data_IF_801824940509
#
_entry.id   IF_801824940509
#
_cell.length_a   1.000
_cell.length_b   1.000
_cell.length_c   1.000
_cell.angle_alpha   90.00
_cell.angle_beta   90.00
_cell.angle_gamma   90.00
#
_symmetry.space_group_name_H-M   'P 1'
#
loop_
_entity.id
_entity.type
_entity.pdbx_description
1 polymer ?
#
# COMPACT_ATOMS: atom_id res chain seq x y z
N UNK A 1 -12.47 -4.32 2.03
CA UNK A 1 -11.65 -5.35 2.51
C UNK A 1 -13.07 -6.84 2.94
N UNK A 2 -12.74 -7.96 2.89
CA UNK A 2 -13.65 -9.02 2.77
C UNK A 2 -12.98 -9.91 3.79
N UNK A 3 -11.73 -10.18 3.87
CA UNK A 3 -10.86 -10.73 4.70
C UNK A 3 -10.02 -9.83 6.10
N UNK A 4 -9.55 -10.21 6.79
CA UNK A 4 -8.78 -9.76 7.87
C UNK A 4 -7.47 -9.21 7.15
N UNK A 5 -7.23 -8.35 8.12
CA UNK A 5 -5.61 -7.52 7.75
C UNK A 5 -4.76 -8.25 7.75
N UNK A 6 -4.71 -8.93 8.78
CA UNK A 6 -3.68 -10.09 9.44
C UNK A 6 -3.04 -11.35 8.26
N UNK A 7 -4.34 -11.59 7.59
CA UNK A 7 -4.32 -12.67 6.46
C UNK A 7 -4.00 -12.45 4.90
N UNK A 8 -4.17 -11.07 4.37
CA UNK A 8 -3.65 -10.37 3.93
C UNK A 8 -4.58 -10.96 2.45
N UNK A 9 -5.24 -11.98 2.12
CA UNK A 9 -5.88 -12.38 1.44
C UNK A 9 -6.67 -10.99 0.30
N UNK A 10 -6.96 -10.26 0.74
CA UNK A 10 -7.87 -9.59 -0.34
C UNK A 10 -6.99 -9.00 -1.10
N UNK A 11 -5.25 -8.88 -1.46
CA UNK A 11 -4.04 -8.82 -1.77
C UNK A 11 -3.98 -9.54 -3.55
N UNK A 12 -4.81 -10.84 -3.64
CA UNK A 12 -5.02 -11.55 -4.08
C UNK A 12 -5.22 -11.15 -5.41
N UNK A 13 -6.84 -10.41 -5.48
CA UNK A 13 -7.57 -9.51 -6.29
C UNK A 13 -6.52 -8.92 -7.46
N UNK A 14 -5.47 -8.32 -6.72
CA UNK A 14 -4.65 -7.58 -7.81
C UNK A 14 -3.35 -8.77 -8.61
N UNK A 15 -3.46 -9.66 -8.63
CA UNK A 15 -2.48 -10.37 -9.07
C UNK A 15 -3.23 -11.98 -9.87
N UNK A 16 -3.06 -11.84 -10.93
CA UNK A 16 -3.24 -12.84 -11.70
C UNK A 16 -2.62 -14.19 -11.44
N UNK A 17 -2.83 -15.51 -11.91
CA UNK A 17 -2.18 -16.30 -11.99
C UNK A 17 -0.76 -16.41 -13.09
N UNK A 18 0.39 -17.34 -13.01
CA UNK A 18 1.33 -17.38 -13.38
C UNK A 18 1.11 -17.98 -14.56
N UNK A 19 0.11 -18.64 -15.10
CA UNK A 19 -0.22 -19.39 -16.25
C UNK A 19 -0.99 -18.12 -17.33
N UNK A 20 -1.25 -17.62 -16.47
CA UNK A 20 -1.87 -16.33 -17.44
C UNK A 20 -1.00 -14.86 -18.19
N UNK A 21 0.30 -14.47 -16.89
CA UNK A 21 0.78 -13.71 -16.90
C UNK A 21 1.98 -13.94 -16.43
N UNK A 22 3.03 -14.11 -17.01
CA UNK A 22 4.75 -14.77 -16.07
C UNK A 22 5.30 -13.52 -15.39
N UNK A 23 5.61 -13.86 -14.82
CA UNK A 23 6.78 -12.77 -13.92
C UNK A 23 7.37 -11.40 -15.28
N UNK A 24 7.85 -11.52 -15.48
CA UNK A 24 8.17 -10.74 -16.17
C UNK A 24 7.17 -9.78 -17.16
N UNK A 25 5.96 -10.17 -17.19
CA UNK A 25 5.10 -9.34 -17.49
C UNK A 25 3.80 -8.86 -16.25
N UNK A 26 4.65 -8.95 -15.13
CA UNK A 26 3.80 -8.98 -13.87
C UNK A 26 3.85 -6.80 -14.37
N UNK A 27 2.80 -6.30 -13.73
CA UNK A 27 3.47 -4.99 -13.35
C UNK A 27 3.94 -4.74 -12.19
N UNK A 28 5.03 -4.04 -12.05
CA UNK A 28 5.71 -3.86 -11.10
C UNK A 28 5.67 -2.85 -10.20
N UNK A 29 5.27 -3.44 -8.74
CA UNK A 29 4.16 -3.11 -7.81
C UNK A 29 4.90 -3.43 -6.24
N UNK A 30 4.59 -2.02 -5.74
CA UNK A 30 5.16 -2.42 -4.23
C UNK A 30 3.53 -2.55 -3.67
N UNK A 31 3.89 -3.66 -2.54
CA UNK A 31 3.14 -3.89 -1.54
C UNK A 31 3.03 -3.45 -0.04
N UNK A 32 2.76 -2.65 0.32
CA UNK A 32 2.83 -1.87 1.88
C UNK A 32 2.11 -2.42 3.01
N UNK A 33 2.92 -2.93 4.27
CA UNK A 33 1.96 -3.17 5.18
C UNK A 33 2.78 -2.65 6.41
N UNK A 34 2.05 -3.02 7.67
CA UNK A 34 2.12 -2.09 8.89
C UNK A 34 3.28 -2.71 9.33
N UNK A 35 3.65 -3.86 9.26
CA UNK A 35 4.28 -4.76 9.98
C UNK A 35 4.68 -5.74 9.34
N UNK A 36 6.08 -6.08 9.89
CA UNK A 36 7.23 -7.11 9.54
C UNK A 36 6.59 -8.28 8.92
N UNK A 37 5.55 -9.02 10.09
CA UNK A 37 4.69 -10.40 10.00
C UNK A 37 3.96 -10.03 9.02
N UNK A 38 3.14 -8.97 8.37
CA UNK A 38 1.99 -8.60 7.55
C UNK A 38 3.26 -8.90 6.17
N UNK A 39 3.84 -8.57 5.89
CA UNK A 39 4.98 -8.67 4.76
C UNK A 39 5.03 -9.81 4.02
N UNK A 40 5.27 -11.04 4.87
CA UNK A 40 4.91 -12.49 5.06
C UNK A 40 3.62 -13.05 5.06
N UNK A 41 2.67 -12.46 5.20
CA UNK A 41 1.48 -12.61 5.13
C UNK A 41 1.13 -12.37 3.44
N UNK A 42 1.49 -11.31 2.76
CA UNK A 42 1.11 -10.25 1.77
C UNK A 42 1.82 -11.57 0.52
N UNK A 43 2.93 -12.25 0.86
CA UNK A 43 4.20 -13.17 -0.18
C UNK A 43 3.54 -14.21 -0.01
N UNK A 44 2.48 -14.69 0.40
CA UNK A 44 1.71 -16.39 0.68
C UNK A 44 0.55 -16.00 -0.09
N UNK A 45 0.07 -14.39 0.25
CA UNK A 45 -1.45 -14.14 -0.55
C UNK A 45 -0.88 -14.42 -1.59
N UNK A 46 0.52 -13.44 -2.33
CA UNK A 46 0.83 -13.45 -4.00
C UNK A 46 1.22 -14.86 -4.65
N UNK A 47 1.90 -15.51 -4.00
CA UNK A 47 1.91 -17.21 -4.12
C UNK A 47 0.57 -17.96 -4.43
N UNK A 48 -0.25 -17.62 -3.79
CA UNK A 48 -2.07 -18.81 -3.96
C UNK A 48 -2.35 -17.62 -4.92
N UNK A 49 -2.29 -16.07 -5.12
CA UNK A 49 -2.76 -15.57 -6.22
C UNK A 49 -1.63 -15.80 -7.76
N UNK A 50 -0.80 -16.50 -7.94
CA UNK A 50 0.30 -16.58 -8.92
C UNK A 50 -0.34 -18.12 -8.70
N UNK A 51 -0.64 -19.14 -8.29
CA UNK A 51 -0.41 -20.71 -7.97
C UNK A 51 0.95 -21.52 -8.12
N UNK A 52 1.82 -20.56 -6.93
CA UNK A 52 2.94 -21.09 -6.81
C UNK A 52 3.15 -21.15 -5.64
N UNK A 53 2.61 -22.03 -5.13
CA UNK A 53 2.86 -22.40 -3.27
C UNK A 53 4.38 -22.28 -3.02
N UNK A 54 4.51 -21.89 -1.65
CA UNK A 54 6.06 -21.53 -1.11
C UNK A 54 7.19 -21.07 -2.20
N UNK A 55 7.01 -20.14 -2.90
CA UNK A 55 7.74 -19.30 -3.30
C UNK A 55 8.29 -17.87 -2.90
N UNK A 56 7.09 -17.78 -1.96
CA UNK A 56 7.84 -16.71 -0.68
C UNK A 56 8.61 -17.45 0.25
N UNK A 57 8.86 -18.58 0.30
CA UNK A 57 10.57 -18.99 1.34
C UNK A 57 11.77 -19.13 0.52
N UNK A 58 11.37 -18.40 -1.09
CA UNK A 58 12.85 -18.50 -1.53
C UNK A 58 13.14 -17.05 -1.44
N UNK A 59 14.23 -16.64 -0.90
CA UNK A 59 14.72 -15.16 -0.59
C UNK A 59 14.95 -14.33 -2.09
N UNK A 60 15.56 -15.15 -3.26
CA UNK A 60 15.74 -15.36 -4.42
C UNK A 60 14.81 -15.01 -5.56
N UNK A 61 13.64 -15.46 -4.99
CA UNK A 61 12.26 -15.53 -5.71
C UNK A 61 12.37 -14.70 -7.16
N UNK A 62 12.08 -15.39 -8.30
CA UNK A 62 11.55 -14.11 -10.11
C UNK A 62 10.36 -13.42 -9.99
N UNK A 63 9.40 -13.73 -8.25
CA UNK A 63 7.94 -13.41 -8.69
C UNK A 63 7.79 -12.15 -7.40
N UNK A 64 8.16 -12.17 -6.50
CA UNK A 64 8.02 -11.31 -5.23
C UNK A 64 9.16 -11.58 -4.10
N UNK A 65 9.53 -10.09 -3.43
CA UNK A 65 10.50 -10.49 -2.38
C UNK A 65 10.53 -9.54 -1.27
N UNK A 66 10.83 -9.86 -0.31
CA UNK A 66 10.20 -9.18 1.10
C UNK A 66 11.61 -8.14 1.51
N UNK A 67 10.87 -7.07 2.00
CA UNK A 67 11.98 -6.31 2.48
C UNK A 67 11.43 -5.15 3.95
N UNK A 68 11.95 -5.34 5.26
CA UNK A 68 11.63 -4.79 6.11
C UNK A 68 13.12 -4.09 6.81
N UNK A 69 12.62 -3.71 8.20
CA UNK A 69 13.96 -3.24 8.94
C UNK A 69 15.02 -3.94 9.38
N UNK A 70 14.65 -5.53 9.51
CA UNK A 70 15.20 -6.70 9.58
C UNK A 70 15.92 -7.57 8.72
N UNK A 71 15.58 -6.97 7.29
CA UNK A 71 16.55 -7.49 6.06
C UNK A 71 17.70 -7.58 6.23
N UNK A 72 19.04 -8.37 5.81
CA UNK A 72 20.17 -8.06 5.89
C UNK A 72 20.80 -6.80 4.81
N UNK A 73 21.33 -6.14 5.70
CA UNK A 73 22.22 -5.06 4.51
C UNK A 73 22.45 -5.54 2.91
N UNK A 74 23.20 -6.01 2.88
CA UNK A 74 23.49 -6.97 1.65
C UNK A 74 22.20 -7.34 1.07
N UNK A 75 21.25 -7.94 1.61
CA UNK A 75 19.54 -8.13 0.86
C UNK A 75 19.27 -7.20 0.96
N UNK A 76 19.20 -5.93 1.39
CA UNK A 76 18.59 -4.87 1.23
C UNK A 76 19.51 -4.16 -0.27
N UNK A 77 19.99 -3.96 -0.01
CA UNK A 77 21.25 -3.52 -1.78
C UNK A 77 20.84 -4.18 -2.83
N UNK A 78 20.72 -5.51 -2.75
CA UNK A 78 20.91 -6.63 -3.73
C UNK A 78 18.74 -6.34 -4.07
N UNK A 79 18.22 -6.32 -3.16
CA UNK A 79 16.66 -6.29 -3.64
C UNK A 79 16.14 -5.13 -4.01
N UNK A 80 16.89 -4.12 -3.88
CA UNK A 80 17.20 -2.52 -4.79
C UNK A 80 17.60 -2.59 -5.74
N UNK A 81 18.88 -3.12 -6.15
CA UNK A 81 19.27 -3.04 -7.31
C UNK A 81 18.53 -3.95 -8.36
N UNK A 82 18.41 -5.19 -7.79
CA UNK A 82 17.82 -6.14 -8.69
C UNK A 82 16.21 -5.98 -9.04
N UNK A 83 15.57 -5.33 -8.24
CA UNK A 83 14.23 -4.45 -8.64
C UNK A 83 14.57 -3.64 -10.02
N UNK A 84 15.75 -2.13 -9.33
CA UNK A 84 15.73 -1.56 -10.54
C UNK A 84 16.07 -1.81 -11.93
N UNK A 85 16.72 -2.73 -11.79
CA UNK A 85 16.88 -3.76 -13.41
C UNK A 85 15.77 -5.14 -13.75
N UNK A 86 15.01 -5.17 -13.02
CA UNK A 86 13.78 -5.60 -13.30
C UNK A 86 13.78 -7.41 -13.05
N UNK A 87 14.60 -8.06 -13.00
CA UNK A 87 14.86 -9.38 -12.06
C UNK A 87 13.93 -9.78 -11.39
N UNK A 88 12.45 -9.16 -10.80
CA UNK A 88 11.74 -9.84 -10.32
C UNK A 88 10.63 -8.57 -10.42
N UNK A 89 9.58 -8.56 -10.68
CA UNK A 89 8.62 -7.47 -10.68
C UNK A 89 7.90 -6.44 -8.85
N UNK A 90 7.78 -8.18 -7.65
CA UNK A 90 6.87 -7.16 -6.75
C UNK A 90 7.70 -7.56 -5.32
N UNK A 91 7.48 -5.77 -4.45
CA UNK A 91 7.99 -6.14 -3.29
C UNK A 91 7.06 -5.73 -2.37
N UNK A 92 6.90 -6.81 -0.97
CA UNK A 92 6.29 -6.56 -0.17
C UNK A 92 7.09 -6.40 0.65
N UNK A 93 6.45 -5.12 1.28
CA UNK A 93 7.63 -4.08 2.38
C UNK A 93 6.71 -3.63 3.48
N UNK A 94 7.38 -3.13 4.25
CA UNK A 94 7.36 -1.98 5.24
C UNK A 94 7.76 -0.44 4.91
N UNK A 95 7.19 0.15 5.60
CA UNK A 95 7.88 1.86 5.02
C UNK A 95 9.77 1.51 5.63
N UNK A 96 9.96 0.65 5.80
CA UNK A 96 11.71 0.51 5.83
C UNK A 96 11.88 0.52 4.11
N UNK A 97 11.39 0.56 3.35
CA UNK A 97 11.79 0.86 1.83
C UNK A 97 12.34 2.11 1.45
N UNK A 98 12.09 3.26 2.61
CA UNK A 98 12.63 3.99 2.80
C UNK A 98 12.72 5.18 1.80
N UNK A 99 12.62 6.71 1.65
CA UNK A 99 12.58 7.76 0.96
C UNK A 99 13.54 8.26 -0.31
N UNK A 100 14.57 7.26 -0.19
CA UNK A 100 15.70 7.43 -1.39
C UNK A 100 15.80 6.34 -2.55
N UNK A 101 14.98 5.54 -2.18
CA UNK A 101 14.05 5.22 -3.99
C UNK A 101 13.59 5.80 -4.76
N UNK A 102 14.06 6.32 -6.00
CA UNK A 102 13.83 6.49 -7.18
C UNK A 102 13.28 5.70 -7.98
N UNK A 103 12.25 4.71 -8.51
CA UNK A 103 12.36 3.93 -9.28
C UNK A 103 11.51 4.35 -10.25
N UNK A 104 11.61 4.89 -11.23
CA UNK A 104 10.59 5.14 -12.39
C UNK A 104 9.66 4.00 -12.94
N UNK A 105 10.30 2.74 -12.69
CA UNK A 105 9.56 1.43 -13.17
C UNK A 105 8.00 1.27 -12.38
N UNK A 106 7.83 1.58 -11.10
CA UNK A 106 6.72 1.62 -9.95
C UNK A 106 5.39 1.93 -10.71
N UNK A 107 4.29 1.04 -10.94
CA UNK A 107 3.52 1.29 -11.75
C UNK A 107 2.43 0.90 -10.98
N UNK A 108 2.10 0.14 -9.77
CA UNK A 108 1.01 -0.06 -8.63
C UNK A 108 2.34 0.08 -7.64
N UNK A 109 1.29 0.82 -6.45
CA UNK A 109 1.30 0.35 -5.33
C UNK A 109 0.01 -0.07 -4.34
N UNK A 110 -0.10 -0.81 -3.72
CA UNK A 110 -0.68 -1.44 -2.70
C UNK A 110 -0.46 -0.61 -1.02
N UNK A 111 -1.96 -0.55 -0.01
CA UNK A 111 -0.98 -0.29 0.74
C UNK A 111 -2.23 -1.37 2.08
N UNK A 112 -1.83 -1.69 2.64
CA UNK A 112 -2.29 -2.95 3.60
C UNK A 112 -2.92 -2.15 4.52
N UNK A 113 -3.70 -1.62 5.19
CA UNK A 113 -4.49 -0.86 6.51
C UNK A 113 -5.30 0.30 6.62
N UNK A 114 -5.27 0.80 7.66
CA UNK A 114 -5.26 1.93 7.89
C UNK A 114 -3.85 2.60 7.87
N UNK A 115 -3.58 4.09 7.41
CA UNK A 115 -1.98 4.65 7.44
C UNK A 115 -2.65 5.74 7.80
N UNK A 116 -1.75 6.78 8.20
CA UNK A 116 -1.82 8.21 8.53
C UNK A 116 -1.48 8.87 6.94
N UNK A 117 -2.48 9.73 6.81
CA UNK A 117 -2.37 10.42 5.42
C UNK A 117 -1.07 10.62 4.67
N UNK A 118 -0.48 11.36 5.75
CA UNK A 118 0.65 11.72 5.02
C UNK A 118 1.91 10.75 4.70
N UNK A 119 2.06 9.52 5.36
CA UNK A 119 2.91 7.88 5.59
C UNK A 119 2.20 7.44 4.08
N UNK A 120 0.78 7.41 3.79
CA UNK A 120 -0.13 7.26 2.61
C UNK A 120 0.67 7.60 1.47
N UNK A 121 0.81 8.86 1.44
CA UNK A 121 0.42 9.48 0.36
C UNK A 121 1.79 9.75 0.20
N UNK A 122 3.24 9.26 0.88
CA UNK A 122 4.08 9.01 0.49
C UNK A 122 4.65 7.58 -0.12
N UNK A 123 3.80 7.07 0.50
CA UNK A 123 3.77 5.44 0.13
C UNK A 123 3.18 5.41 -1.27
N UNK A 124 2.14 5.73 -1.90
CA UNK A 124 1.76 5.76 -3.00
C UNK A 124 2.49 6.19 -3.92
N UNK A 125 2.88 7.76 -3.51
CA UNK A 125 3.54 8.82 -4.29
C UNK A 125 4.50 7.90 -5.02
N UNK A 126 5.16 6.66 -4.59
CA UNK A 126 6.25 5.76 -5.61
C UNK A 126 5.77 5.30 -7.20
N UNK A 127 4.53 5.06 -7.03
CA UNK A 127 3.93 4.80 -8.54
C UNK A 127 3.98 5.94 -9.64
N UNK A 128 4.07 5.85 -10.76
CA UNK A 128 4.20 7.26 -12.03
C UNK A 128 5.43 8.21 -11.90
N UNK A 129 6.57 7.77 -11.30
CA UNK A 129 7.55 8.69 -11.53
C UNK A 129 8.44 9.10 -12.79
N UNK A 130 7.77 8.58 -13.82
CA UNK A 130 8.20 8.29 -14.89
C UNK A 130 7.16 9.44 -15.30
N UNK A 131 5.80 9.91 -14.60
CA UNK A 131 4.85 10.55 -15.58
C UNK A 131 3.87 9.52 -15.99
N UNK A 132 4.09 8.44 -16.21
CA UNK A 132 2.69 7.70 -16.78
C UNK A 132 1.61 7.03 -15.78
N UNK A 133 0.78 6.80 -16.10
CA UNK A 133 -0.35 6.42 -15.02
C UNK A 133 0.33 5.57 -14.34
N UNK A 134 -0.24 5.63 -12.91
CA UNK A 134 0.20 4.41 -12.04
C UNK A 134 -1.11 4.09 -11.19
N UNK A 135 -1.40 2.63 -10.73
CA UNK A 135 -2.41 2.62 -9.79
C UNK A 135 -2.35 2.70 -8.29
N UNK A 136 -2.62 3.24 -7.28
CA UNK A 136 -2.93 3.27 -6.18
C UNK A 136 -3.69 2.41 -5.64
N UNK A 137 -3.95 1.61 -5.33
CA UNK A 137 -4.75 0.52 -4.19
C UNK A 137 -4.90 0.73 -2.40
N UNK A 138 -5.39 1.14 -1.90
CA UNK A 138 -5.99 1.17 -0.33
C UNK A 138 -6.61 0.17 0.05
N UNK A 139 -6.11 -1.26 0.67
CA UNK A 139 -7.32 -1.82 1.45
C UNK A 139 -7.29 -1.46 2.73
N UNK A 140 -8.65 -1.44 2.64
CA UNK A 140 -8.94 -0.74 4.12
C UNK A 140 -9.82 -1.93 4.87
N UNK A 141 -9.70 -2.30 6.06
CA UNK A 141 -10.76 -3.23 7.03
C UNK A 141 -12.20 -1.99 7.36
N UNK A 142 -13.43 -2.71 7.36
CA UNK A 142 -14.67 -1.95 6.89
C UNK A 142 -14.97 -1.40 8.76
N UNK A 143 -14.53 -2.10 9.66
CA UNK A 143 -14.66 -2.16 10.72
C UNK A 143 -13.08 -1.90 11.85
N UNK A 144 -12.83 -0.97 12.04
CA UNK A 144 -11.57 -0.70 13.25
C UNK A 144 -12.69 -0.51 14.46
N UNK A 145 -11.70 -2.11 15.31
CA UNK A 145 -12.01 -1.85 17.14
C UNK A 145 -11.98 0.00 17.64
N UNK A 146 -12.89 -0.01 18.15
CA UNK A 146 -12.29 1.92 18.61
C UNK A 146 -12.03 2.80 17.97
N UNK A 147 -12.43 2.63 16.48
CA UNK A 147 -12.39 3.51 15.77
C UNK A 147 -13.45 3.81 15.11
N UNK A 148 -13.63 5.12 14.55
CA UNK A 148 -14.43 5.69 13.88
C UNK A 148 -14.26 5.17 12.36
N UNK A 149 -15.83 4.31 12.07
CA UNK A 149 -15.73 3.56 10.80
C UNK A 149 -17.13 4.19 9.48
N UNK A 150 -17.56 5.36 10.00
CA UNK A 150 -18.49 5.91 8.88
C UNK A 150 -18.29 7.75 9.25
N UNK A 151 -18.74 7.99 8.57
CA UNK A 151 -19.24 9.73 8.96
C UNK A 151 -19.64 10.39 9.94
N UNK A 152 -20.24 9.54 9.89
CA UNK A 152 -21.43 9.60 11.18
C UNK A 152 -20.80 9.40 12.80
N UNK A 153 -19.77 8.81 12.74
CA UNK A 153 -19.09 8.77 13.44
C UNK A 153 -17.87 10.00 13.55
N UNK A 154 -17.95 11.00 13.05
CA UNK A 154 -17.28 11.97 13.13
C UNK A 154 -18.61 13.59 13.77
N UNK A 155 -17.95 14.74 14.55
CA UNK A 155 -18.52 15.73 14.56
C UNK A 155 -18.10 16.76 14.23
N UNK A 156 -18.43 17.23 13.48
CA UNK A 156 -18.37 18.70 13.03
C UNK A 156 -17.47 19.99 13.37
N UNK A 157 -16.64 20.65 12.90
CA UNK A 157 -15.63 21.16 14.14
C UNK A 157 -15.13 20.83 14.67
N UNK A 158 -15.13 19.21 14.68
CA UNK A 158 -14.18 18.50 15.96
C UNK A 158 -12.87 18.43 15.40
N UNK A 159 -11.70 19.24 16.14
CA UNK A 159 -10.34 18.65 15.23
C UNK A 159 -9.81 17.36 14.88
N UNK A 160 -9.61 16.78 13.61
CA UNK A 160 -9.26 15.72 13.96
C UNK A 160 -7.70 14.94 14.82
N UNK A 161 -7.21 14.56 15.66
CA UNK A 161 -6.03 13.88 15.94
C UNK A 161 -5.76 12.70 14.32
N UNK A 162 -4.37 12.82 14.81
CA UNK A 162 -4.05 11.65 14.20
C UNK A 162 -4.39 10.57 13.64
N UNK A 163 -5.08 9.68 15.14
CA UNK A 163 -5.68 8.82 14.78
C UNK A 163 -7.36 8.70 14.32
N UNK A 164 -7.78 10.00 14.36
CA UNK A 164 -9.12 10.49 13.83
C UNK A 164 -8.85 10.85 12.03
N UNK A 165 -7.60 10.96 11.73
CA UNK A 165 -7.61 11.22 10.13
C UNK A 165 -7.36 10.12 9.51
N UNK A 166 -6.31 8.99 10.22
CA UNK A 166 -6.25 7.71 9.61
C UNK A 166 -7.64 7.21 9.28
N UNK A 167 -8.63 7.15 10.41
CA UNK A 167 -10.33 6.73 9.95
C UNK A 167 -10.82 7.48 8.90
N UNK A 168 -10.57 8.50 8.96
CA UNK A 168 -10.55 9.53 8.59
C UNK A 168 -11.13 9.40 6.58
N UNK A 169 -9.46 9.19 6.65
CA UNK A 169 -9.06 8.90 4.80
C UNK A 169 -9.81 7.40 4.33
N UNK A 170 -9.93 6.55 5.66
CA UNK A 170 -10.53 4.98 5.51
C UNK A 170 -12.43 5.01 4.75
N UNK A 171 -12.81 6.14 5.40
CA UNK A 171 -13.82 6.35 5.32
C UNK A 171 -14.69 7.37 4.38
N UNK A 172 -13.61 8.40 4.18
CA UNK A 172 -14.03 9.48 3.32
C UNK A 172 -14.58 9.43 2.13
N UNK A 173 -16.36 10.26 2.07
CA UNK A 173 -16.82 9.79 0.53
C UNK A 173 -16.11 10.71 -0.42
N UNK A 174 -15.60 11.24 0.03
CA UNK A 174 -15.01 12.68 -0.97
C UNK A 174 -13.90 11.96 -1.93
N UNK A 175 -13.62 12.78 -2.85
CA UNK A 175 -12.21 12.36 -3.94
C UNK A 175 -11.09 12.53 -3.63
N UNK A 176 -10.74 11.17 -2.88
CA UNK A 176 -8.95 11.03 -2.18
C UNK A 176 -7.81 11.81 -2.80
N UNK A 177 -7.90 12.26 -4.23
CA UNK A 177 -6.85 13.79 -4.59
C UNK A 177 -7.19 14.95 -3.56
N UNK A 178 -8.16 15.14 -3.78
CA UNK A 178 -8.56 16.41 -2.73
C UNK A 178 -8.15 16.02 -1.62
N UNK A 179 -8.63 14.98 -0.74
CA UNK A 179 -8.93 14.84 0.74
C UNK A 179 -7.12 14.65 1.07
N UNK A 180 -6.01 14.04 -0.02
CA UNK A 180 -4.90 14.30 0.56
C UNK A 180 -4.16 15.97 0.24
N UNK A 181 -4.70 16.51 -0.75
CA UNK A 181 -4.70 18.02 -0.73
C UNK A 181 -5.12 18.39 0.43
N UNK A 182 -6.34 18.85 0.66
CA UNK A 182 -6.49 19.31 1.73
C UNK A 182 -5.51 18.85 3.23
N UNK A 183 -5.85 17.38 3.75
CA UNK A 183 -5.21 17.11 4.30
C UNK A 183 -3.10 17.81 4.52
N UNK A 184 -3.31 17.85 3.42
CA UNK A 184 -1.47 18.30 3.40
C UNK A 184 -1.55 19.75 3.53
N UNK A 185 -2.39 20.23 3.16
CA UNK A 185 -2.37 22.32 3.15
C UNK A 185 -2.94 22.63 4.97
N UNK A 186 -3.57 22.02 5.64
CA UNK A 186 -5.01 22.28 6.30
C UNK A 186 -4.56 21.92 7.83
N UNK A 187 -4.56 20.00 7.56
CA UNK A 187 -4.21 19.17 8.48
C UNK A 187 -5.19 18.31 8.93
N UNK A 188 -6.62 18.08 8.24
CA UNK A 188 -7.26 17.11 8.06
C UNK A 188 -7.72 16.50 7.07
N UNK A 189 -8.94 14.89 7.15
CA UNK A 189 -9.06 14.45 5.93
C UNK A 189 -10.65 15.37 5.66
N UNK A 190 -10.83 15.77 4.52
CA UNK A 190 -12.78 16.53 4.56
C UNK A 190 -13.38 15.32 4.66
N UNK A 191 -14.82 14.85 5.38
CA UNK A 191 -15.95 14.75 5.56
C UNK A 191 -17.13 14.64 4.58
N UNK A 192 -17.18 15.52 4.23
CA UNK A 192 -18.42 16.25 3.88
C UNK A 192 -18.51 17.11 2.42
N UNK A 193 -19.19 17.43 1.48
CA UNK A 193 -19.29 17.74 0.37
C UNK A 193 -19.30 19.45 0.54
N UNK A 194 -20.20 19.94 1.71
CA UNK A 194 -19.93 21.36 2.02
C UNK A 194 -18.76 22.24 2.45
N UNK A 195 -17.78 21.00 2.55
CA UNK A 195 -16.49 21.50 3.46
C UNK A 195 -16.07 22.92 2.52
N UNK A 196 -15.79 24.06 3.08
CA UNK A 196 -15.00 25.54 2.10
C UNK A 196 -13.71 25.32 1.47
N UNK A 197 -12.78 23.85 2.11
CA UNK A 197 -11.81 23.44 1.64
C UNK A 197 -12.02 22.62 0.53
N UNK A 198 -13.37 22.20 0.04
CA UNK A 198 -13.47 21.25 -0.88
C UNK A 198 -13.93 21.72 -1.98
N UNK A 199 -13.29 21.79 -3.17
CA UNK A 199 -13.65 22.29 -4.89
C UNK A 199 -13.92 21.83 -5.48
#
# INVERSE_FOLDING_TARGET
MSNSLSSSLDVIKLFPSKLDVSDNNMVPTLVYSGSCNCTMAVLEAIDRARETPDQSKFANSTCARRFHSCTGDKDKEKCIEEFADGKFPLISCTMALGLGQNWKRVRAVAHMGRGHPASIGQMIGRCGRDGKPGLAVLFVEKNRPKGKNQVGHFKRDEPQSDLNRMDALAGTPLCLQVAFAIDNMVGYVPLWEDNPNYI
#
